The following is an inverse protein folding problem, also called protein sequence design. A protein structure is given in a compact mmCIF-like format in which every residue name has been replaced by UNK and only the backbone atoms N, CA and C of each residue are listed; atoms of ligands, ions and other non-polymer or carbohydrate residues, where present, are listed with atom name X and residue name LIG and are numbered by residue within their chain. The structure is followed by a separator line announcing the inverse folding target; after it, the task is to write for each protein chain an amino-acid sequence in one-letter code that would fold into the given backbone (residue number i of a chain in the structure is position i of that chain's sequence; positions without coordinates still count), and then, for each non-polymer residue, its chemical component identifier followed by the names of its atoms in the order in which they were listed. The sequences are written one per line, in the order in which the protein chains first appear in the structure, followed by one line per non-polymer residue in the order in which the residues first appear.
data_IF_328183813682
#
_entry.id   IF_328183813682
#
_cell.length_a   1.000
_cell.length_b   1.000
_cell.length_c   1.000
_cell.angle_alpha   90.00
_cell.angle_beta   90.00
_cell.angle_gamma   90.00
#
_symmetry.space_group_name_H-M   'P 1'
#
loop_
_entity.id
_entity.type
_entity.pdbx_description
1 polymer ?
#
# COMPACT_ATOMS: atom_id res chain seq x y z
N UNK A 1 -14.70 -5.00 -3.67
CA UNK A 1 -14.42 -3.95 -2.58
C UNK A 1 -15.27 -3.74 -1.81
N UNK A 2 -16.65 -4.40 -1.27
CA UNK A 2 -17.34 -4.13 -0.66
C UNK A 2 -17.13 -3.42 0.80
N UNK A 3 -16.04 -3.79 1.49
CA UNK A 3 -15.34 -3.10 2.83
C UNK A 3 -15.41 -1.17 2.38
N UNK A 4 -15.80 -0.80 1.47
CA UNK A 4 -15.51 0.64 1.23
C UNK A 4 -16.32 1.35 1.29
N UNK A 5 -17.87 0.38 1.10
CA UNK A 5 -19.26 1.33 1.61
C UNK A 5 -19.60 0.97 2.96
N UNK A 6 -18.63 1.17 3.61
CA UNK A 6 -18.59 1.11 5.45
C UNK A 6 -18.43 2.65 5.57
N UNK A 7 -17.79 3.26 4.35
CA UNK A 7 -17.03 4.29 4.96
C UNK A 7 -17.97 5.53 5.04
N UNK A 8 -18.47 6.47 5.54
CA UNK A 8 -18.79 7.41 5.51
C UNK A 8 -19.79 7.74 4.48
N UNK A 9 -19.00 8.02 3.76
CA UNK A 9 -18.73 8.81 2.05
C UNK A 9 -19.56 7.88 1.21
N UNK A 10 -19.15 6.59 0.95
CA UNK A 10 -19.58 5.50 0.44
C UNK A 10 -20.89 4.94 0.56
N UNK A 11 -20.97 5.02 2.12
CA UNK A 11 -22.96 4.01 3.07
C UNK A 11 -23.58 4.76 1.97
N UNK A 12 -23.87 6.18 1.77
CA UNK A 12 -24.64 6.70 1.19
C UNK A 12 -25.22 6.02 -0.20
N UNK A 13 -24.47 5.07 -1.14
CA UNK A 13 -24.52 4.58 -2.19
C UNK A 13 -25.51 3.13 -1.57
N UNK A 14 -25.43 2.77 -0.87
CA UNK A 14 -26.34 1.42 -0.16
C UNK A 14 -27.73 2.11 -0.16
N UNK A 15 -28.31 1.29 -0.99
CA UNK A 15 -30.01 1.73 -1.48
C UNK A 15 -31.01 0.35 -0.92
N UNK A 16 -31.56 0.59 -0.13
CA UNK A 16 -32.53 -0.64 0.33
C UNK A 16 -33.68 -0.77 -0.77
N UNK A 17 -33.72 -0.25 -1.79
CA UNK A 17 -34.51 -0.93 -2.98
C UNK A 17 -34.46 -2.00 -3.87
N UNK A 18 -32.80 -2.04 -3.33
CA UNK A 18 -32.34 -3.12 -3.66
C UNK A 18 -32.49 -4.44 -2.86
N UNK A 19 -33.61 -5.61 -3.62
CA UNK A 19 -33.98 -6.88 -2.61
C UNK A 19 -32.43 -7.75 -3.31
N UNK A 20 -31.72 -8.27 -4.05
CA UNK A 20 -30.87 -8.97 -3.60
C UNK A 20 -29.62 -8.27 -3.85
N UNK A 21 -28.79 -8.68 -2.93
CA UNK A 21 -27.13 -7.76 -2.57
C UNK A 21 -26.43 -8.81 -2.72
N UNK A 22 -25.46 -8.45 -3.63
CA UNK A 22 -24.33 -9.16 -2.97
C UNK A 22 -22.84 -8.51 -2.56
N UNK A 23 -22.21 -8.79 -1.77
CA UNK A 23 -20.84 -8.33 -1.21
C UNK A 23 -19.52 -9.25 -1.25
N UNK A 24 -18.45 -8.45 -2.56
CA UNK A 24 -17.20 -9.51 -2.55
C UNK A 24 -16.33 -8.41 -1.76
N UNK A 25 -15.61 -8.98 -0.74
CA UNK A 25 -14.39 -7.93 -0.11
C UNK A 25 -13.61 -9.37 0.46
N UNK A 26 -12.20 -9.20 0.36
CA UNK A 26 -11.11 -9.92 0.84
C UNK A 26 -11.13 -9.14 2.41
N UNK A 27 -11.22 -7.73 2.67
CA UNK A 27 -11.23 -7.56 4.20
C UNK A 27 -12.61 -7.24 4.77
N UNK A 28 -13.79 -8.00 4.92
CA UNK A 28 -15.04 -7.40 5.45
C UNK A 28 -15.18 -6.55 6.64
N UNK A 29 -14.23 -7.39 7.65
CA UNK A 29 -13.96 -6.63 8.82
C UNK A 29 -12.94 -5.29 8.76
N UNK A 30 -13.52 -3.57 8.94
CA UNK A 30 -12.94 -2.88 8.83
C UNK A 30 -12.00 -2.42 9.54
N UNK A 31 -11.02 -2.06 9.48
CA UNK A 31 -9.65 -1.70 10.80
C UNK A 31 -10.19 -0.67 11.65
N UNK A 32 -10.24 -0.45 12.76
CA UNK A 32 -10.55 0.23 14.08
C UNK A 32 -12.18 1.37 13.77
N UNK A 33 -12.82 0.51 12.46
CA UNK A 33 -14.16 0.94 11.97
C UNK A 33 -15.68 -0.23 12.45
N UNK A 34 -15.88 0.02 13.55
CA UNK A 34 -16.54 -1.02 13.74
C UNK A 34 -17.89 -0.71 13.31
N UNK A 35 -18.72 0.63 13.19
CA UNK A 35 -19.03 1.06 12.79
C UNK A 35 -19.88 0.93 11.28
N UNK A 36 -18.83 1.30 10.53
CA UNK A 36 -18.71 0.62 9.16
C UNK A 36 -18.86 -0.63 8.65
N UNK A 37 -18.09 -1.76 9.56
CA UNK A 37 -18.77 -2.91 9.32
C UNK A 37 -19.84 -3.68 9.73
N UNK A 38 -20.36 -2.66 11.06
CA UNK A 38 -21.95 -3.29 11.13
C UNK A 38 -22.98 -2.88 10.19
N UNK A 39 -22.44 -1.75 9.40
CA UNK A 39 -23.28 -1.21 8.45
C UNK A 39 -23.09 -2.10 7.21
N UNK A 40 -21.95 -2.62 6.57
CA UNK A 40 -21.85 -3.73 5.58
C UNK A 40 -22.25 -5.09 5.96
N UNK A 41 -23.09 -5.07 7.53
CA UNK A 41 -23.48 -6.53 7.83
C UNK A 41 -25.14 -6.45 7.87
N UNK A 42 -25.33 -5.31 8.41
CA UNK A 42 -26.83 -4.87 7.94
C UNK A 42 -27.17 -4.93 6.86
N UNK A 43 -26.50 -4.37 5.90
CA UNK A 43 -27.06 -4.09 4.81
C UNK A 43 -27.17 -5.39 4.12
N UNK A 44 -25.87 -6.51 3.58
CA UNK A 44 -25.35 -7.49 3.05
C UNK A 44 -25.84 -8.44 3.53
N UNK A 45 -26.44 -8.69 4.90
CA UNK A 45 -26.92 -9.39 5.73
C UNK A 45 -25.10 -10.34 6.36
N UNK A 46 -25.09 -11.90 6.75
CA UNK A 46 -24.30 -12.53 7.10
C UNK A 46 -23.22 -12.92 5.75
N UNK A 47 -22.19 -13.06 6.40
CA UNK A 47 -20.92 -13.96 5.49
C UNK A 47 -21.64 -15.20 4.94
N UNK A 48 -21.66 -15.95 3.88
CA UNK A 48 -22.39 -16.46 3.33
C UNK A 48 -21.42 -17.74 2.94
N UNK A 49 -19.68 -16.87 2.19
CA UNK A 49 -18.76 -18.19 1.95
C UNK A 49 -17.67 -17.71 2.78
N UNK A 50 -16.79 -18.21 2.41
CA UNK A 50 -15.37 -17.70 3.13
C UNK A 50 -14.69 -18.40 2.53
N UNK A 51 -13.60 -17.63 0.96
CA UNK A 51 -12.54 -18.61 0.22
C UNK A 51 -11.35 -17.79 0.67
N UNK A 52 -10.66 -18.19 1.79
CA UNK A 52 -9.04 -17.94 2.31
C UNK A 52 -7.96 -18.02 0.93
N UNK A 53 -6.97 -17.36 1.87
CA UNK A 53 -5.99 -17.03 0.96
C UNK A 53 -5.40 -18.80 0.69
N UNK A 54 -5.16 -19.50 1.98
CA UNK A 54 -4.47 -20.83 1.56
C UNK A 54 -5.51 -21.72 0.94
N UNK A 55 -6.46 -21.72 0.80
CA UNK A 55 -7.21 -22.50 -0.24
C UNK A 55 -7.23 -22.67 -1.72
N UNK A 56 -6.73 -20.72 -2.08
CA UNK A 56 -6.78 -19.98 -3.35
C UNK A 56 -5.67 -20.53 -3.53
N UNK A 57 -4.15 -20.77 -2.71
CA UNK A 57 -3.53 -21.49 -3.10
C UNK A 57 -3.23 -23.03 -3.14
N UNK A 58 -3.58 -23.39 -2.27
CA UNK A 58 -3.64 -24.95 -2.31
C UNK A 58 -4.72 -25.61 -3.69
N UNK A 59 -5.94 -24.55 -4.27
CA UNK A 59 -6.43 -25.45 -5.33
C UNK A 59 -5.56 -24.58 -6.10
N UNK A 60 -4.63 -24.21 -6.68
CA UNK A 60 -3.92 -23.39 -7.69
C UNK A 60 -4.55 -22.07 -8.15
N UNK A 61 -5.46 -21.71 -7.69
CA UNK A 61 -5.96 -20.77 -7.90
C UNK A 61 -5.45 -19.04 -8.25
N UNK A 62 -4.06 -19.35 -6.85
CA UNK A 62 -3.52 -18.39 -6.67
C UNK A 62 -1.80 -18.94 -6.74
N UNK A 63 -0.99 -17.59 -6.99
CA UNK A 63 0.56 -18.69 -7.21
C UNK A 63 0.93 -18.38 -6.16
N UNK A 64 2.01 -20.20 -6.06
CA UNK A 64 2.59 -20.05 -4.39
C UNK A 64 3.55 -18.85 -4.71
N UNK A 65 3.50 -18.48 -3.52
CA UNK A 65 5.05 -17.50 -2.91
C UNK A 65 5.89 -17.52 -1.65
N UNK A 66 6.82 -17.55 -1.77
CA UNK A 66 7.77 -17.41 -0.50
C UNK A 66 8.15 -15.65 -0.42
N UNK A 67 8.15 -15.75 0.69
CA UNK A 67 8.09 -14.45 1.65
C UNK A 67 9.81 -14.49 2.40
N UNK A 68 10.41 -13.45 2.08
CA UNK A 68 11.03 -13.13 2.92
C UNK A 68 11.56 -11.86 3.48
N UNK A 69 11.05 -11.72 5.00
CA UNK A 69 11.94 -10.52 5.45
C UNK A 69 13.00 -9.68 5.82
N UNK A 70 13.37 -8.28 5.03
CA UNK A 70 15.05 -7.76 5.31
C UNK A 70 14.68 -6.75 6.44
N UNK A 71 15.26 -7.44 7.36
CA UNK A 71 15.21 -6.09 8.63
C UNK A 71 16.27 -5.19 8.18
N UNK A 72 15.63 -3.57 8.33
CA UNK A 72 16.45 -2.64 8.33
C UNK A 72 16.15 -1.88 9.33
N UNK A 73 17.16 -0.66 9.89
CA UNK A 73 17.02 0.46 10.85
C UNK A 73 17.27 1.27 10.28
N UNK A 74 16.29 2.35 11.35
CA UNK A 74 16.61 3.83 11.09
C UNK A 74 17.91 4.07 11.34
N UNK A 75 18.53 4.95 10.42
CA UNK A 75 20.00 5.67 11.03
C UNK A 75 19.76 6.69 12.67
N UNK A 76 20.87 6.94 13.12
CA UNK A 76 20.79 7.93 14.13
C UNK A 76 19.70 8.96 13.82
N UNK A 77 19.94 9.87 12.51
CA UNK A 77 19.19 11.08 12.61
C UNK A 77 17.37 10.78 12.60
N UNK A 78 16.88 9.63 11.44
CA UNK A 78 15.32 8.97 11.59
C UNK A 78 15.30 8.61 13.08
N UNK A 79 15.98 7.67 13.75
CA UNK A 79 15.72 7.32 14.87
C UNK A 79 15.56 8.59 15.84
N UNK A 80 16.08 9.57 16.30
CA UNK A 80 15.95 10.86 16.76
C UNK A 80 14.91 11.20 16.72
N UNK A 81 14.19 11.36 15.54
CA UNK A 81 12.94 12.15 15.16
C UNK A 81 11.77 11.29 15.39
N UNK A 82 11.91 9.91 15.11
CA UNK A 82 10.92 9.07 15.54
C UNK A 82 10.66 9.12 16.86
N UNK A 83 11.53 9.47 17.76
CA UNK A 83 11.83 9.33 19.16
C UNK A 83 10.64 10.41 19.66
N UNK A 84 11.43 11.76 18.91
CA UNK A 84 10.38 13.47 19.36
C UNK A 84 9.19 13.04 19.02
N UNK A 85 8.99 12.59 17.80
CA UNK A 85 7.33 12.83 17.37
C UNK A 85 6.68 11.45 18.39
N UNK A 86 7.32 10.27 18.46
CA UNK A 86 6.50 9.45 19.46
C UNK A 86 6.27 10.09 20.96
N UNK A 87 7.30 10.79 21.18
CA UNK A 87 7.07 11.81 22.95
C UNK A 87 5.81 12.81 22.58
N UNK A 88 6.21 13.35 21.63
CA UNK A 88 4.82 14.55 21.48
C UNK A 88 3.54 14.04 21.07
N UNK A 89 3.49 12.88 20.89
CA UNK A 89 2.24 11.94 20.32
C UNK A 89 1.51 11.18 21.78
N UNK A 90 2.65 10.82 22.81
CA UNK A 90 2.23 10.46 23.80
C UNK A 90 1.15 11.54 25.01
N UNK A 91 1.49 12.74 24.53
CA UNK A 91 1.27 13.96 25.25
C UNK A 91 -0.47 14.36 24.41
N UNK A 92 -0.72 13.71 23.36
CA UNK A 92 -1.70 13.70 22.24
C UNK A 92 -2.53 13.05 22.61
N UNK A 93 -2.89 11.65 23.89
CA UNK A 93 -4.06 11.18 24.09
C UNK A 93 -4.99 11.68 25.26
N UNK A 94 -6.49 11.16 24.27
CA UNK A 94 -7.93 11.49 25.04
C UNK A 94 -8.11 10.34 25.27
N UNK A 95 -9.24 10.45 26.10
CA UNK A 95 -10.15 8.84 26.39
C UNK A 95 -11.40 9.51 25.43
N UNK A 96 -11.74 8.84 24.65
CA UNK A 96 -13.31 8.57 24.20
C UNK A 96 -14.92 8.32 25.43
N UNK A 97 -15.76 8.96 24.39
CA UNK A 97 -16.52 8.80 25.39
C UNK A 97 -17.06 7.38 25.86
N UNK A 98 -16.69 6.40 25.58
CA UNK A 98 -16.24 4.61 26.14
C UNK A 98 -15.37 4.86 26.81
N UNK A 99 -14.57 5.62 27.41
CA UNK A 99 -13.19 5.66 28.67
C UNK A 99 -12.08 4.82 27.47
N UNK A 100 -12.24 4.50 26.09
CA UNK A 100 -10.86 4.13 25.50
C UNK A 100 -9.48 5.04 24.95
N UNK A 101 -8.48 4.83 25.16
CA UNK A 101 -7.64 5.80 24.76
C UNK A 101 -7.17 5.75 23.64
N UNK A 102 -7.76 7.32 22.65
CA UNK A 102 -7.40 7.46 21.27
C UNK A 102 -6.67 9.08 21.31
N UNK A 103 -5.91 9.22 20.29
CA UNK A 103 -5.05 10.33 19.62
C UNK A 103 -5.70 11.71 19.03
N UNK A 104 -5.93 12.81 19.50
CA UNK A 104 -6.65 13.46 19.45
C UNK A 104 -6.09 13.90 17.85
N UNK A 105 -6.94 15.24 16.77
CA UNK A 105 -6.41 15.67 15.55
C UNK A 105 -4.66 15.42 15.81
N UNK A 106 -4.34 16.35 16.58
CA UNK A 106 -2.20 16.69 16.55
C UNK A 106 -1.67 15.24 17.07
N UNK A 107 -2.13 14.60 17.44
CA UNK A 107 -2.09 13.10 17.65
C UNK A 107 -1.95 12.27 16.48
N UNK A 108 -3.03 12.13 15.62
CA UNK A 108 -3.35 11.94 14.40
C UNK A 108 -2.12 12.20 13.53
N UNK A 109 -1.94 13.86 13.29
CA UNK A 109 -0.91 14.23 12.19
C UNK A 109 0.27 14.01 12.51
N UNK A 110 0.91 13.88 14.22
CA UNK A 110 2.16 13.14 14.29
C UNK A 110 2.33 12.04 13.87
N UNK A 111 1.38 11.11 14.07
CA UNK A 111 1.74 9.56 14.03
C UNK A 111 1.57 9.12 12.54
N UNK A 112 0.83 10.32 11.82
CA UNK A 112 1.45 10.41 10.09
C UNK A 112 2.51 10.33 9.69
N UNK A 113 3.25 11.32 10.33
CA UNK A 113 4.78 11.60 10.22
C UNK A 113 5.41 11.49 10.83
N UNK A 114 5.74 10.22 12.00
CA UNK A 114 6.08 9.05 12.57
C UNK A 114 5.95 7.99 11.27
N UNK A 115 4.86 7.54 10.96
CA UNK A 115 4.88 6.49 9.86
C UNK A 115 5.81 6.79 8.32
N UNK A 116 5.81 8.10 8.01
CA UNK A 116 6.41 8.40 7.23
C UNK A 116 7.43 8.11 7.11
N UNK A 117 8.83 8.55 8.45
CA UNK A 117 10.15 8.21 8.71
C UNK A 117 10.46 6.69 8.35
N UNK A 118 9.18 6.10 9.04
CA UNK A 118 9.10 4.51 8.86
C UNK A 118 9.17 4.08 6.90
N UNK A 119 8.32 4.45 6.72
CA UNK A 119 8.20 4.38 5.06
C UNK A 119 9.09 4.75 4.39
N UNK A 120 10.01 5.90 4.52
CA UNK A 120 10.72 6.62 3.83
C UNK A 120 12.50 6.20 4.44
N UNK A 121 12.62 5.13 5.05
CA UNK A 121 13.63 4.72 5.92
C UNK A 121 14.71 5.18 4.79
N UNK A 122 16.41 5.43 4.64
CA UNK A 122 17.49 5.55 4.12
C UNK A 122 17.42 4.19 3.71
N UNK A 123 18.03 3.39 4.71
CA UNK A 123 18.74 1.93 4.90
C UNK A 123 18.00 0.99 4.29
N UNK A 124 16.36 1.36 3.80
CA UNK A 124 15.64 0.69 2.56
C UNK A 124 16.40 0.52 1.60
N UNK A 125 17.18 1.49 0.80
CA UNK A 125 17.59 1.62 -0.38
C UNK A 125 18.72 1.17 -0.65
N UNK A 126 19.58 0.98 0.62
CA UNK A 126 21.16 0.21 1.08
C UNK A 126 20.21 -1.29 0.91
N UNK A 127 19.55 -1.73 1.55
CA UNK A 127 18.85 -3.00 1.36
C UNK A 127 18.21 -3.52 -0.04
N UNK A 128 17.71 -2.76 -0.38
CA UNK A 128 17.34 -2.68 -1.97
C UNK A 128 18.23 -3.13 -3.13
N UNK A 129 19.54 -2.03 -2.76
CA UNK A 129 20.52 -2.38 -3.70
C UNK A 129 21.24 -3.93 -3.43
N UNK A 130 21.67 -4.26 -2.19
CA UNK A 130 22.07 -5.75 -2.05
C UNK A 130 21.08 -7.06 -2.77
N UNK A 131 19.65 -6.71 -2.08
CA UNK A 131 18.84 -7.76 -2.28
C UNK A 131 18.48 -7.72 -4.06
N UNK A 132 18.47 -6.64 -4.86
CA UNK A 132 18.06 -7.11 -6.24
C UNK A 132 19.43 -7.12 -7.16
N UNK A 133 20.73 -6.69 -6.78
CA UNK A 133 21.77 -7.10 -7.16
C UNK A 133 21.39 -8.80 -8.21
N UNK A 134 21.09 -9.32 -7.65
CA UNK A 134 21.43 -11.01 -8.48
C UNK A 134 20.01 -11.00 -9.20
N UNK A 135 19.48 -10.01 -9.16
CA UNK A 135 18.00 -9.88 -10.40
C UNK A 135 18.08 -8.72 -11.73
N UNK A 136 19.32 -8.15 -11.72
CA UNK A 136 19.81 -6.99 -12.55
C UNK A 136 19.40 -7.85 -13.87
N UNK A 137 19.97 -9.02 -13.78
CA UNK A 137 20.19 -9.42 -15.36
C UNK A 137 18.26 -10.47 -15.75
N UNK A 138 17.46 -10.12 -14.68
CA UNK A 138 16.11 -11.02 -14.66
C UNK A 138 15.24 -9.83 -15.05
N UNK A 139 13.96 -10.66 -15.78
CA UNK A 139 12.76 -9.87 -15.83
C UNK A 139 11.40 -10.08 -15.18
N UNK A 140 10.77 -9.55 -15.12
CA UNK A 140 9.21 -9.53 -14.65
C UNK A 140 9.80 -9.29 -12.88
N UNK A 141 9.94 -8.02 -12.59
CA UNK A 141 10.64 -7.59 -11.18
C UNK A 141 9.52 -6.67 -10.57
N UNK A 142 9.02 -6.61 -9.69
CA UNK A 142 7.97 -5.23 -9.09
C UNK A 142 8.92 -4.85 -7.95
N UNK A 143 8.69 -3.31 -7.73
CA UNK A 143 9.57 -2.41 -6.90
C UNK A 143 7.96 -1.71 -6.46
N UNK A 144 7.48 -1.98 -5.47
CA UNK A 144 6.54 -1.33 -4.46
C UNK A 144 7.50 -0.11 -3.46
N UNK A 145 7.05 1.09 -3.88
CA UNK A 145 7.27 1.78 -2.68
C UNK A 145 5.98 2.62 -2.07
N UNK A 146 6.69 2.78 -0.75
CA UNK A 146 5.27 3.36 0.16
C UNK A 146 4.39 4.45 -0.42
N UNK A 147 3.56 4.51 0.10
CA UNK A 147 2.42 5.56 -0.41
C UNK A 147 2.34 6.02 0.89
N UNK A 148 2.31 7.46 1.14
CA UNK A 148 2.27 8.33 2.44
C UNK A 148 0.75 8.85 2.56
N UNK A 149 0.18 8.58 2.03
CA UNK A 149 -0.89 9.13 1.72
C UNK A 149 -2.34 8.35 2.05
N UNK A 150 -2.80 8.67 3.31
CA UNK A 150 -3.53 7.41 3.91
C UNK A 150 -4.51 8.20 4.77
N UNK A 151 -4.48 9.53 5.10
CA UNK A 151 -5.59 10.35 6.33
C UNK A 151 -5.89 11.94 5.88
N UNK A 152 -5.70 12.33 4.22
CA UNK A 152 -6.20 13.75 3.61
C UNK A 152 -7.41 13.25 2.46
N UNK A 153 -8.23 12.61 2.85
CA UNK A 153 -9.78 13.63 1.81
C UNK A 153 -10.05 14.66 1.22
N UNK A 154 -9.24 15.61 2.20
CA UNK A 154 -9.41 17.23 2.44
C UNK A 154 -8.32 18.04 2.26
N UNK A 155 -7.31 17.00 2.01
CA UNK A 155 -5.82 18.34 2.36
C UNK A 155 -6.04 17.82 0.07
N UNK A 156 -5.58 19.51 -0.18
CA UNK A 156 -5.24 19.54 -1.64
C UNK A 156 -4.41 18.97 -2.46
N UNK A 157 -4.83 18.18 -3.78
CA UNK A 157 -4.04 17.39 -4.28
C UNK A 157 -2.68 17.88 -5.17
N UNK A 158 -2.40 18.73 -4.23
CA UNK A 158 -0.96 19.47 -4.49
C UNK A 158 0.30 19.19 -3.69
N UNK A 159 -0.25 18.57 -2.61
CA UNK A 159 1.21 18.25 -1.89
C UNK A 159 1.42 16.61 -2.26
N UNK A 160 1.61 16.23 -3.21
CA UNK A 160 2.87 14.94 -3.83
C UNK A 160 4.12 15.76 -2.26
N UNK A 161 3.61 14.13 -1.49
CA UNK A 161 4.78 13.80 -0.62
C UNK A 161 6.35 13.89 -1.17
N UNK A 162 7.02 15.15 -0.96
CA UNK A 162 8.41 15.17 -1.69
C UNK A 162 8.83 13.94 -0.92
N UNK A 163 8.66 13.49 0.03
CA UNK A 163 9.34 12.33 0.42
C UNK A 163 8.72 11.19 -0.31
N UNK A 164 7.71 10.60 -1.22
CA UNK A 164 7.54 9.72 -1.58
C UNK A 164 8.19 9.55 -2.82
N UNK A 165 7.67 11.20 -4.01
CA UNK A 165 8.40 11.23 -4.96
C UNK A 165 9.82 10.74 -4.93
N UNK A 166 10.61 11.36 -4.11
CA UNK A 166 12.01 11.06 -3.70
C UNK A 166 12.42 9.35 -3.54
N UNK A 167 11.60 8.36 -3.02
CA UNK A 167 11.47 7.10 -2.81
C UNK A 167 11.58 6.97 -4.35
N UNK A 168 10.59 6.94 -4.85
CA UNK A 168 10.46 6.38 -6.59
C UNK A 168 11.58 7.07 -7.51
N UNK A 169 12.31 7.88 -7.17
CA UNK A 169 13.68 8.12 -8.25
C UNK A 169 14.39 7.55 -7.96
N UNK A 170 14.66 7.50 -6.46
CA UNK A 170 15.90 6.89 -5.81
C UNK A 170 15.78 5.46 -6.56
N UNK A 171 14.47 4.72 -6.26
CA UNK A 171 14.67 3.36 -6.84
C UNK A 171 14.61 3.31 -8.55
N UNK A 172 14.32 4.39 -8.57
CA UNK A 172 14.42 4.27 -10.49
C UNK A 172 15.61 4.55 -10.93
N UNK A 173 16.09 5.50 -9.83
CA UNK A 173 17.87 5.32 -10.32
C UNK A 173 18.60 4.74 -9.84
N UNK A 174 18.38 4.03 -8.89
CA UNK A 174 19.79 2.42 -8.15
C UNK A 174 19.23 1.06 -9.71
N UNK A 175 17.54 1.44 -9.86
CA UNK A 175 17.76 0.04 -11.28
C UNK A 175 17.74 0.27 -12.65
N UNK A 176 17.59 1.89 -13.09
CA UNK A 176 17.83 2.24 -14.35
C UNK A 176 19.50 2.56 -14.35
N UNK A 177 19.86 3.39 -13.79
CA UNK A 177 20.93 4.30 -14.03
C UNK A 177 22.57 3.48 -13.50
N UNK A 178 22.41 3.01 -12.18
CA UNK A 178 23.45 2.04 -11.32
C UNK A 178 23.42 0.73 -11.65
N UNK A 179 22.09 0.10 -12.16
CA UNK A 179 22.32 -1.43 -12.57
C UNK A 179 21.95 -1.91 -14.14
N UNK A 180 21.59 -0.36 -14.55
CA UNK A 180 21.09 -0.67 -16.03
C UNK A 180 20.10 -1.11 -16.75
N UNK A 181 19.17 -1.42 -15.78
CA UNK A 181 17.88 -2.12 -16.21
C UNK A 181 16.94 -1.37 -16.59
N UNK A 182 15.98 -2.11 -17.67
CA UNK A 182 14.97 -1.22 -18.42
C UNK A 182 13.65 -1.45 -17.68
N UNK A 183 13.25 -0.11 -17.12
CA UNK A 183 12.31 0.42 -15.74
C UNK A 183 12.15 1.13 -16.56
N UNK A 184 10.51 1.35 -15.93
CA UNK A 184 9.47 2.19 -15.70
C UNK A 184 8.34 2.51 -14.58
N UNK A 185 7.91 3.80 -14.30
CA UNK A 185 6.99 3.78 -13.16
C UNK A 185 5.54 3.89 -13.36
N UNK A 186 5.10 3.36 -12.51
CA UNK A 186 3.46 3.16 -12.24
C UNK A 186 2.87 3.55 -10.90
N UNK A 187 2.66 4.33 -11.80
CA UNK A 187 1.81 5.71 -10.61
C UNK A 187 0.20 5.97 -10.79
N UNK A 188 -0.17 6.81 -9.74
CA UNK A 188 -1.35 7.13 -10.38
C UNK A 188 -1.05 8.45 -11.45
N UNK A 189 -0.41 9.20 -11.77
CA UNK A 189 -0.21 10.16 -13.12
C UNK A 189 -0.18 9.65 -14.32
N UNK A 190 0.22 8.45 -14.34
CA UNK A 190 -0.11 7.62 -16.03
C UNK A 190 -1.52 7.61 -15.99
N UNK A 191 -1.68 8.05 -17.27
CA UNK A 191 -2.83 7.61 -18.00
C UNK A 191 -3.50 6.07 -18.34
N UNK A 192 -4.50 5.38 -18.59
CA UNK A 192 -4.94 4.70 -19.01
C UNK A 192 -4.21 3.64 -19.89
N UNK A 193 -4.05 4.52 -21.16
CA UNK A 193 -3.20 3.98 -22.75
C UNK A 193 -1.51 3.82 -21.85
N UNK A 194 -1.13 4.93 -21.32
CA UNK A 194 0.49 4.52 -20.85
C UNK A 194 0.47 3.20 -19.98
N UNK A 195 -0.66 3.29 -19.28
CA UNK A 195 -0.76 1.89 -18.43
C UNK A 195 -0.12 0.87 -18.71
N UNK A 196 -1.80 0.63 -20.39
CA UNK A 196 -1.71 -0.47 -20.83
C UNK A 196 -0.43 -0.66 -21.42
N UNK A 197 0.50 0.42 -22.19
CA UNK A 197 1.28 0.30 -22.80
C UNK A 197 2.72 -0.29 -21.95
N UNK A 198 2.91 -0.08 -20.28
CA UNK A 198 3.62 -0.50 -19.82
C UNK A 198 3.50 -1.91 -19.47
N UNK A 199 2.20 -2.31 -19.16
CA UNK A 199 2.02 -3.70 -18.96
C UNK A 199 2.18 -4.32 -20.34
N UNK A 200 1.80 -4.28 -21.59
CA UNK A 200 1.95 -4.66 -23.27
C UNK A 200 3.79 -4.86 -22.80
N UNK A 201 4.91 -4.01 -22.46
CA UNK A 201 6.29 -3.66 -22.52
C UNK A 201 6.70 -4.87 -21.30
N UNK A 202 6.26 -4.40 -20.06
CA UNK A 202 6.17 -6.01 -19.33
C UNK A 202 6.64 -7.07 -19.20
N UNK A 203 5.01 -7.33 -20.07
CA UNK A 203 5.03 -8.90 -20.64
C UNK A 203 5.94 -9.39 -21.67
N UNK A 204 5.93 -8.59 -22.73
CA UNK A 204 7.07 -8.97 -23.71
C UNK A 204 8.28 -8.84 -23.35
N UNK A 205 9.01 -10.15 -22.82
CA UNK A 205 10.30 -10.35 -22.84
C UNK A 205 11.45 -9.45 -23.62
N UNK A 206 12.12 -8.56 -22.48
CA UNK A 206 13.71 -7.82 -22.87
C UNK A 206 13.47 -6.06 -23.22
N UNK A 207 12.07 -6.22 -23.31
CA UNK A 207 11.27 -4.31 -23.28
C UNK A 207 11.11 -3.99 -21.97
N UNK A 208 10.96 -4.29 -21.19
CA UNK A 208 10.75 -4.17 -20.03
C UNK A 208 11.00 -5.23 -18.83
N UNK A 209 12.25 -4.67 -17.74
CA UNK A 209 12.59 -5.66 -17.08
C UNK A 209 11.95 -5.57 -15.08
N UNK A 210 11.62 -4.17 -15.17
CA UNK A 210 11.45 -3.92 -13.53
C UNK A 210 9.51 -2.82 -13.97
N UNK A 211 9.10 -2.84 -13.12
CA UNK A 211 7.54 -1.96 -12.69
C UNK A 211 8.50 -1.41 -10.82
N UNK A 212 8.53 0.05 -10.97
CA UNK A 212 8.59 0.74 -9.81
C UNK A 212 7.34 1.42 -9.31
N UNK A 213 6.22 0.97 -8.10
CA UNK A 213 5.23 1.57 -7.99
C UNK A 213 4.49 2.00 -6.89
N UNK A 214 3.86 2.60 -6.64
CA UNK A 214 3.15 3.56 -5.63
C UNK A 214 2.07 3.57 -5.41
N UNK A 215 1.04 3.30 -4.84
CA UNK A 215 -0.31 3.00 -4.56
C UNK A 215 -1.20 2.53 -5.72
N UNK A 216 -0.48 2.08 -6.87
CA UNK A 216 -1.74 1.95 -7.77
C UNK A 216 -1.84 0.56 -7.98
N UNK A 217 -1.25 -0.18 -7.33
CA UNK A 217 -1.40 -1.81 -7.51
C UNK A 217 -2.22 -1.91 -6.36
N UNK A 218 -2.49 -1.36 -5.29
CA UNK A 218 -3.30 -1.93 -4.28
C UNK A 218 -4.86 -2.69 -4.25
N UNK A 219 -5.40 -1.63 -5.13
CA UNK A 219 -6.27 -2.39 -5.51
C UNK A 219 -6.80 -2.42 -7.35
N UNK A 220 -7.42 -3.87 -7.48
CA UNK A 220 -8.33 -3.71 -8.94
C UNK A 220 -7.01 -4.10 -9.76
N UNK A 221 -5.83 -4.18 -10.05
CA UNK A 221 -4.47 -3.69 -10.97
C UNK A 221 -4.06 -5.34 -11.07
N UNK A 222 -4.36 -6.03 -12.21
CA UNK A 222 -3.32 -7.20 -12.50
C UNK A 222 -2.26 -6.95 -13.28
N UNK A 223 -1.23 -6.88 -12.61
CA UNK A 223 0.16 -7.40 -13.48
C UNK A 223 0.85 -8.90 -13.46
N UNK A 224 -0.13 -9.52 -15.04
CA UNK A 224 0.74 -10.68 -15.10
C UNK A 224 2.27 -10.68 -15.47
N UNK A 225 2.54 -11.92 -14.86
CA UNK A 225 3.74 -11.87 -15.15
C UNK A 225 4.70 -12.07 -14.25
N UNK A 226 4.77 -10.82 -13.19
CA UNK A 226 5.32 -10.72 -11.83
C UNK A 226 5.79 -12.23 -11.21
N UNK A 227 7.16 -12.16 -11.36
CA UNK A 227 8.05 -13.63 -10.48
C UNK A 227 8.45 -13.33 -9.23
N UNK A 228 9.13 -11.78 -9.27
CA UNK A 228 9.69 -11.28 -7.57
C UNK A 228 9.12 -9.67 -7.63
N UNK A 229 9.09 -9.81 -6.48
CA UNK A 229 8.76 -8.06 -5.99
C UNK A 229 9.12 -7.82 -4.10
N UNK A 230 10.08 -6.55 -4.61
CA UNK A 230 10.47 -6.45 -3.58
C UNK A 230 9.13 -5.00 -2.94
N UNK A 231 9.37 -5.55 -1.54
CA UNK A 231 8.29 -4.18 -0.96
C UNK A 231 8.79 -3.30 -0.03
N UNK A 232 9.23 -2.00 -0.10
CA UNK A 232 10.18 -1.05 0.63
C UNK A 232 9.14 -0.66 1.64
N UNK A 233 7.71 -0.72 1.50
CA UNK A 233 6.54 -0.40 2.27
C UNK A 233 5.01 -0.56 2.17
N UNK A 234 4.58 -0.89 3.28
CA UNK A 234 3.45 -1.30 2.46
C UNK A 234 2.58 -0.16 3.70
N UNK A 235 1.00 -0.10 3.32
CA UNK A 235 0.17 0.77 4.06
C UNK A 235 -0.68 -0.71 4.92
N UNK A 236 -0.54 0.10 6.18
CA UNK A 236 -1.83 -0.12 7.20
C UNK A 236 -2.76 0.45 6.80
N UNK A 237 -3.99 -0.96 6.07
CA UNK A 237 -5.66 -0.22 6.06
C UNK A 237 -5.95 -0.66 7.66
#
# INVERSE_FOLDING_TARGET
EAHNFGARTYARCLDDRFTYRLALSATLERHRDDEGTALLYNFFGKKCIEYPLSRAIDEDKLTRYKYFPVVVYLNDDELLHYEQLSYEMSKCLIKDKRGKWKLNKRGEILALQRSRIVAGATEKLTALREQILPYARKNNLLVYCGATNVLDERADRSSTDEGDVRQIEAVTNILGNELGMSVSKFTADEDMETRALIIDQFQKKGRLQAIVAIKCLDEGVNIPGIRTAFILASTTN
#
